data_IF_082436592786
#
_entry.id   IF_082436592786
#
_cell.length_a   1.000
_cell.length_b   1.000
_cell.length_c   1.000
_cell.angle_alpha   90.00
_cell.angle_beta   90.00
_cell.angle_gamma   90.00
#
_symmetry.space_group_name_H-M   'P 1'
#
loop_
_entity.id
_entity.type
_entity.pdbx_description
1 polymer ?
#
# COMPACT_ATOMS: atom_id res chain seq x y z
N UNK A 1 -9.96 4.81 35.24
CA UNK A 1 -9.42 3.50 35.90
C UNK A 1 -8.44 3.37 35.06
N UNK A 2 -7.37 3.22 35.50
CA UNK A 2 -6.16 3.11 34.86
C UNK A 2 -5.53 1.92 33.81
N UNK A 3 -6.12 1.76 32.44
CA UNK A 3 -5.66 0.69 32.06
C UNK A 3 -3.71 1.10 31.46
N UNK A 4 -3.19 0.11 32.21
CA UNK A 4 -1.84 -0.03 31.88
C UNK A 4 -1.36 -0.62 30.70
N UNK A 5 -1.21 -0.02 29.53
CA UNK A 5 -0.86 -0.70 28.59
C UNK A 5 0.66 -0.49 28.09
N UNK A 6 1.24 -1.64 27.60
CA UNK A 6 2.60 -1.34 27.65
C UNK A 6 2.92 -0.79 25.65
N UNK A 7 3.67 0.20 25.77
CA UNK A 7 4.22 1.51 24.81
C UNK A 7 4.67 0.15 23.08
N UNK A 8 4.67 -0.53 23.51
CA UNK A 8 5.34 -1.44 22.14
C UNK A 8 4.28 -2.20 20.98
N UNK A 9 2.97 -2.22 21.60
CA UNK A 9 1.72 -3.12 21.52
C UNK A 9 0.96 -2.12 20.77
N UNK A 10 0.87 -1.08 21.22
CA UNK A 10 -0.29 0.51 20.66
C UNK A 10 -0.82 0.17 19.18
N UNK A 11 -2.14 -0.66 19.36
CA UNK A 11 -2.95 -0.44 18.10
C UNK A 11 -3.55 0.55 18.23
N UNK A 12 -3.60 1.89 17.34
CA UNK A 12 -4.54 2.97 17.37
C UNK A 12 -5.79 1.71 16.81
N UNK A 13 -6.74 1.70 17.47
CA UNK A 13 -8.68 0.98 16.91
C UNK A 13 -8.10 1.58 15.32
N UNK A 14 -8.88 0.98 14.59
CA UNK A 14 -8.93 1.88 13.09
C UNK A 14 -10.32 2.23 13.41
N UNK A 15 -11.15 2.47 14.01
CA UNK A 15 -12.58 3.07 14.08
C UNK A 15 -12.20 4.73 14.90
N UNK A 16 -11.00 4.92 16.11
CA UNK A 16 -10.48 6.26 15.77
C UNK A 16 -9.74 6.86 14.62
N UNK A 17 -9.04 6.10 13.48
CA UNK A 17 -9.07 6.45 12.12
C UNK A 17 -9.94 7.14 11.05
N UNK A 18 -10.99 5.94 11.53
CA UNK A 18 -12.23 5.82 10.85
C UNK A 18 -12.94 7.43 11.28
N UNK A 19 -12.81 7.38 12.63
CA UNK A 19 -13.71 9.45 13.13
C UNK A 19 -13.05 10.01 12.81
N UNK A 20 -11.46 10.52 12.75
CA UNK A 20 -10.78 11.04 12.43
C UNK A 20 -11.04 11.62 11.35
N UNK A 21 -11.38 10.93 10.47
CA UNK A 21 -11.48 11.51 8.60
C UNK A 21 -13.07 11.55 8.06
N UNK A 22 -13.81 11.06 9.38
CA UNK A 22 -15.47 11.55 9.32
C UNK A 22 -15.31 13.21 9.93
N UNK A 23 -14.69 13.85 10.27
CA UNK A 23 -14.83 15.42 11.13
C UNK A 23 -15.06 16.06 9.67
N UNK A 24 -16.57 16.82 10.20
CA UNK A 24 -16.97 17.24 9.29
C UNK A 24 -16.13 18.40 8.44
N UNK A 25 -15.38 19.12 9.45
CA UNK A 25 -14.57 19.97 9.29
C UNK A 25 -13.09 19.72 8.09
N UNK A 26 -13.13 18.91 8.07
CA UNK A 26 -11.91 18.07 6.91
C UNK A 26 -12.58 17.20 6.30
N UNK A 27 -13.96 16.57 5.91
CA UNK A 27 -14.34 15.76 5.24
C UNK A 27 -14.15 16.48 3.49
N UNK A 28 -13.02 15.55 3.16
CA UNK A 28 -13.67 15.58 1.67
C UNK A 28 -14.46 15.06 0.76
N UNK A 29 -14.78 15.73 -0.32
CA UNK A 29 -15.79 15.02 -1.49
C UNK A 29 -15.77 13.80 -2.24
N UNK A 30 -16.13 12.57 -1.48
CA UNK A 30 -16.06 11.67 -2.56
C UNK A 30 -16.67 11.53 -3.81
N UNK A 31 -15.46 12.36 -4.63
CA UNK A 31 -15.92 11.81 -6.14
C UNK A 31 -15.22 11.14 -7.06
N UNK A 32 -13.87 10.59 -6.53
CA UNK A 32 -13.28 9.80 -7.70
C UNK A 32 -14.01 8.59 -7.80
N UNK A 33 -14.23 8.12 -9.10
CA UNK A 33 -14.61 6.77 -9.79
C UNK A 33 -13.89 5.57 -9.91
N UNK A 34 -13.76 4.73 -9.93
CA UNK A 34 -13.24 3.19 -9.93
C UNK A 34 -11.97 3.38 -10.92
N UNK A 35 -12.52 4.26 -12.26
CA UNK A 35 -11.66 4.46 -13.34
C UNK A 35 -10.62 5.61 -13.00
N UNK A 36 -11.01 6.61 -12.54
CA UNK A 36 -10.06 7.76 -11.94
C UNK A 36 -9.03 6.86 -10.80
N UNK A 37 -9.47 6.04 -10.13
CA UNK A 37 -8.81 5.20 -9.33
C UNK A 37 -7.38 4.50 -9.58
N UNK A 38 -8.35 3.47 -10.86
CA UNK A 38 -7.63 2.71 -11.87
C UNK A 38 -6.22 3.34 -12.90
N UNK A 39 -6.57 4.51 -13.20
CA UNK A 39 -5.86 5.82 -14.33
C UNK A 39 -5.05 6.21 -13.14
N UNK A 40 -4.71 6.53 -12.09
CA UNK A 40 -4.23 6.98 -10.69
C UNK A 40 -3.49 5.86 -10.80
N UNK A 41 -3.47 5.25 -10.40
CA UNK A 41 -2.20 3.94 -9.84
C UNK A 41 -1.52 3.30 -11.04
N UNK A 42 -2.18 3.61 -12.20
CA UNK A 42 -1.29 3.08 -13.51
C UNK A 42 -0.28 4.26 -13.24
N UNK A 43 -0.70 5.27 -13.20
CA UNK A 43 0.08 6.84 -13.36
C UNK A 43 1.19 7.01 -12.36
N UNK A 44 0.73 6.65 -10.77
CA UNK A 44 1.52 6.01 -10.03
C UNK A 44 2.70 4.73 -10.24
N UNK A 45 2.26 3.87 -10.66
CA UNK A 45 3.51 2.74 -11.28
C UNK A 45 4.27 3.14 -12.03
N UNK A 46 3.67 3.54 -13.09
CA UNK A 46 4.78 3.95 -14.04
C UNK A 46 5.64 4.79 -14.13
N UNK A 47 6.99 4.64 -13.99
CA UNK A 47 8.41 5.92 -13.59
C UNK A 47 9.52 5.33 -14.58
N UNK A 48 10.66 5.52 -13.51
CA UNK A 48 11.79 5.93 -13.88
C UNK A 48 12.05 4.26 -14.39
N UNK A 49 11.66 3.39 -13.44
CA UNK A 49 11.79 1.66 -13.23
C UNK A 49 11.90 1.10 -14.49
N UNK A 50 11.14 1.19 -15.28
CA UNK A 50 10.61 0.94 -16.51
C UNK A 50 11.67 1.28 -18.23
N UNK A 51 11.80 2.94 -17.76
CA UNK A 51 12.45 3.55 -18.76
C UNK A 51 13.96 3.40 -18.67
N UNK A 52 14.43 3.51 -17.69
CA UNK A 52 15.99 3.38 -17.26
C UNK A 52 16.76 1.85 -16.71
N UNK A 53 15.82 1.45 -15.87
CA UNK A 53 16.54 0.04 -14.91
C UNK A 53 16.22 -0.99 -16.00
N UNK A 54 14.90 -0.92 -16.62
CA UNK A 54 15.13 -2.54 -17.58
C UNK A 54 15.91 -2.34 -18.53
N UNK A 55 16.92 -1.26 -19.38
CA UNK A 55 17.67 -1.55 -19.89
C UNK A 55 19.14 -1.73 -19.58
N UNK A 56 19.34 -0.83 -18.70
CA UNK A 56 20.76 -1.57 -17.55
C UNK A 56 20.24 -2.92 -17.37
N UNK A 57 19.40 -3.98 -16.84
CA UNK A 57 19.42 -5.35 -16.56
C UNK A 57 19.61 -6.09 -17.56
N UNK A 58 18.83 -5.20 -18.71
CA UNK A 58 18.67 -6.22 -19.92
C UNK A 58 20.17 -6.15 -20.67
N UNK A 59 20.92 -5.37 -20.46
CA UNK A 59 22.23 -5.12 -21.27
C UNK A 59 23.72 -5.85 -20.03
N UNK A 60 23.12 -5.86 -18.62
CA UNK A 60 24.32 -6.25 -17.35
C UNK A 60 23.85 -7.16 -17.09
N UNK A 61 23.16 -7.79 -17.14
CA UNK A 61 22.58 -8.87 -15.90
C UNK A 61 21.68 -10.20 -16.77
N UNK A 62 20.53 -10.48 -17.49
CA UNK A 62 19.69 -10.75 -17.89
C UNK A 62 19.79 -11.04 -19.73
N UNK A 63 20.17 -9.98 -20.23
CA UNK A 63 20.00 -10.17 -21.46
C UNK A 63 18.58 -10.27 -22.19
N UNK A 64 18.34 -10.94 -23.12
CA UNK A 64 17.23 -11.25 -23.44
C UNK A 64 16.27 -11.72 -22.31
N UNK A 65 16.37 -12.50 -21.71
CA UNK A 65 15.51 -13.57 -20.50
C UNK A 65 15.01 -12.23 -19.31
N UNK A 66 15.71 -10.94 -19.63
CA UNK A 66 14.85 -10.02 -19.11
C UNK A 66 13.51 -10.13 -19.03
N UNK A 67 12.56 -10.38 -20.40
CA UNK A 67 11.25 -10.47 -20.31
C UNK A 67 10.50 -11.59 -19.68
N UNK A 68 11.37 -12.44 -19.66
CA UNK A 68 10.96 -13.47 -18.25
C UNK A 68 10.84 -12.98 -17.21
N UNK A 69 12.09 -12.57 -16.70
CA UNK A 69 12.24 -11.89 -15.20
C UNK A 69 10.77 -11.04 -15.07
N UNK A 70 10.77 -9.85 -15.94
CA UNK A 70 9.30 -9.17 -16.20
C UNK A 70 8.23 -10.27 -15.66
N UNK A 71 8.48 -10.60 -16.65
CA UNK A 71 6.68 -11.73 -16.11
C UNK A 71 6.37 -12.30 -15.16
N UNK A 72 7.57 -13.41 -14.58
CA UNK A 72 8.14 -13.44 -13.42
C UNK A 72 7.46 -12.69 -11.75
N UNK A 73 8.01 -11.14 -11.81
CA UNK A 73 7.63 -10.24 -11.39
C UNK A 73 6.34 -9.97 -11.39
N UNK A 74 6.01 -9.67 -12.28
CA UNK A 74 4.51 -9.28 -12.68
C UNK A 74 3.56 -10.49 -11.59
N UNK A 75 3.75 -11.49 -11.75
CA UNK A 75 2.88 -12.77 -11.19
C UNK A 75 2.76 -12.24 -9.52
N UNK A 76 3.99 -12.34 -9.08
CA UNK A 76 4.65 -11.89 -7.74
C UNK A 76 3.94 -10.52 -7.03
N UNK A 77 3.60 -9.44 -8.28
CA UNK A 77 3.02 -8.17 -7.90
C UNK A 77 1.56 -8.10 -8.12
N UNK A 78 1.17 -9.25 -8.79
CA UNK A 78 0.01 -9.18 -8.61
C UNK A 78 -0.99 -9.90 -7.93
N UNK A 79 -0.40 -11.46 -7.36
CA UNK A 79 -0.31 -11.67 -5.78
C UNK A 79 -0.22 -10.98 -4.70
N UNK A 80 0.75 -10.05 -4.50
CA UNK A 80 0.79 -8.59 -3.86
C UNK A 80 -0.23 -7.91 -3.54
N UNK A 81 -0.81 -7.47 -4.90
CA UNK A 81 -1.78 -6.81 -5.23
C UNK A 81 -3.13 -7.30 -4.62
N UNK A 82 -3.28 -8.42 -5.08
CA UNK A 82 -4.54 -9.15 -4.36
C UNK A 82 -4.83 -9.18 -2.47
N UNK A 83 -3.62 -9.54 -2.40
CA UNK A 83 -3.62 -9.56 -0.91
C UNK A 83 -3.85 -7.77 0.05
N UNK A 84 -3.23 -6.94 -1.09
CA UNK A 84 -3.44 -5.05 -0.68
C UNK A 84 -4.84 -5.05 -0.86
N UNK A 85 -5.78 -5.73 -1.73
CA UNK A 85 -6.99 -5.63 -2.54
C UNK A 85 -8.43 -6.03 -1.56
N UNK A 86 -7.89 -6.94 -0.50
CA UNK A 86 -8.60 -7.32 0.46
C UNK A 86 -8.18 -6.44 2.09
N UNK A 87 -6.96 -5.89 2.34
CA UNK A 87 -6.86 -5.23 3.21
C UNK A 87 -7.87 -3.63 2.70
N UNK A 88 -7.65 -3.10 1.26
CA UNK A 88 -7.95 -2.25 1.15
C UNK A 88 -9.81 -2.05 1.62
N UNK A 89 -10.33 -3.59 1.15
CA UNK A 89 -11.60 -4.18 1.21
C UNK A 89 -11.65 -3.63 2.33
N UNK A 90 -11.17 -3.95 3.79
CA UNK A 90 -11.63 -4.35 4.93
C UNK A 90 -11.50 -2.73 6.07
N UNK A 91 -10.23 -2.02 5.35
CA UNK A 91 -10.16 -1.36 6.32
C UNK A 91 -9.83 0.32 5.10
N UNK A 92 -11.40 0.87 5.39
CA UNK A 92 -11.92 1.81 4.05
C UNK A 92 -11.61 2.82 4.68
N UNK A 93 -10.12 3.21 4.87
CA UNK A 93 -9.43 4.25 5.54
C UNK A 93 -8.08 4.39 4.43
N UNK A 94 -8.20 6.07 4.52
CA UNK A 94 -6.65 6.26 3.68
C UNK A 94 -5.48 6.06 4.32
N UNK A 95 -4.61 4.83 3.66
CA UNK A 95 -3.62 4.56 3.98
C UNK A 95 -2.97 3.63 3.11
N UNK A 96 -1.76 3.05 3.37
CA UNK A 96 -0.58 2.20 2.79
C UNK A 96 -0.24 1.16 3.87
N UNK A 97 0.73 0.61 3.39
CA UNK A 97 1.61 -0.91 4.43
C UNK A 97 1.86 -0.26 5.89
N UNK A 98 1.81 0.83 6.42
CA UNK A 98 2.00 1.43 7.64
C UNK A 98 0.47 0.93 7.93
N UNK A 99 -0.17 1.87 7.94
CA UNK A 99 -2.02 1.82 8.12
C UNK A 99 -2.13 0.46 8.25
N UNK A 100 -2.18 -0.60 7.54
CA UNK A 100 -2.39 -1.66 6.93
C UNK A 100 -1.84 -3.07 8.73
N UNK A 101 -0.58 -2.07 8.18
CA UNK A 101 0.30 -3.16 9.72
C UNK A 101 0.31 -2.86 11.04
N UNK A 102 -0.48 -1.62 11.37
CA UNK A 102 -0.69 -0.56 12.37
C UNK A 102 -2.35 -1.40 13.08
N UNK A 103 -2.64 -1.72 11.90
CA UNK A 103 -4.09 -2.30 12.38
C UNK A 103 -3.85 -3.39 12.94
N UNK A 104 -3.66 -4.29 11.91
CA UNK A 104 -3.59 -5.90 12.40
C UNK A 104 -2.34 -6.64 13.16
N UNK A 105 -1.47 -5.96 13.51
CA UNK A 105 0.07 -6.32 13.64
C UNK A 105 0.11 -5.13 14.77
N UNK A 106 0.35 -4.41 14.55
CA UNK A 106 0.58 -3.21 15.91
C UNK A 106 1.53 -2.03 15.70
N UNK A 107 2.02 -1.32 16.66
CA UNK A 107 2.75 0.18 16.05
C UNK A 107 4.07 -0.50 16.10
N UNK A 108 5.02 -1.57 16.32
CA UNK A 108 6.83 -1.94 16.59
C UNK A 108 6.57 -2.41 14.93
N UNK A 109 5.62 -3.45 14.38
CA UNK A 109 6.09 -3.55 12.91
C UNK A 109 5.59 -2.90 12.01
N UNK A 110 4.38 -1.73 12.19
CA UNK A 110 3.74 -0.27 11.45
C UNK A 110 4.94 0.38 11.65
N UNK A 111 6.06 0.48 12.65
CA UNK A 111 6.99 1.78 12.51
C UNK A 111 8.35 0.95 11.95
N UNK A 112 8.60 -0.59 11.69
CA UNK A 112 9.69 -1.09 10.80
C UNK A 112 8.91 -0.70 9.47
N UNK A 113 7.56 -0.98 8.87
CA UNK A 113 7.73 -0.98 7.51
C UNK A 113 7.70 0.79 6.97
N UNK A 114 7.26 1.90 7.54
CA UNK A 114 6.83 2.95 7.88
C UNK A 114 7.97 3.99 7.60
#
# INVERSE_FOLDING_TARGET
MSRNQNGTFRTKSVEQSILDTEEPEHALKKSLSSWDLTVFGVGVIIGTGIFVLTGKVAKETAGPSTALAFVAAGIVCALAALCYAEFASTVPVAGSAYTFSYSSIGELPAWIIG
#
